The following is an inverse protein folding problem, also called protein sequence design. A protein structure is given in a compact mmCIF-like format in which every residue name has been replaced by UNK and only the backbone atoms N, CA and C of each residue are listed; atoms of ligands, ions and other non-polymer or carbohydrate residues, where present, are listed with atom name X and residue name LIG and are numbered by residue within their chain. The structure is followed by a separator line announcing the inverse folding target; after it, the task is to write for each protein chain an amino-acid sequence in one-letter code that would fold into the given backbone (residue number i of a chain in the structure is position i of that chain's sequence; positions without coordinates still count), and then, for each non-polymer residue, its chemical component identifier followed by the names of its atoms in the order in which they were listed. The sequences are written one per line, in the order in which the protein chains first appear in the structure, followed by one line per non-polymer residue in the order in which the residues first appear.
data_IF_448535388016
#
_entry.id   IF_448535388016
#
_cell.length_a   1.000
_cell.length_b   1.000
_cell.length_c   1.000
_cell.angle_alpha   90.00
_cell.angle_beta   90.00
_cell.angle_gamma   90.00
#
_symmetry.space_group_name_H-M   'P 1'
#
loop_
_entity.id
_entity.type
_entity.pdbx_description
1 polymer ?
#
# COMPACT_ATOMS: atom_id res chain seq x y z
N UNK A 1 -71.09 -38.52 48.76
CA UNK A 1 -71.26 -39.60 47.47
C UNK A 1 -71.57 -38.64 46.46
N UNK A 2 -70.86 -37.68 45.97
CA UNK A 2 -71.17 -37.28 44.46
C UNK A 2 -69.98 -36.83 43.72
N UNK A 3 -69.93 -37.97 42.25
CA UNK A 3 -69.21 -38.09 41.58
C UNK A 3 -68.12 -36.63 40.99
N UNK A 4 -67.21 -36.31 41.01
CA UNK A 4 -66.80 -34.97 40.30
C UNK A 4 -66.44 -35.34 38.71
N UNK A 5 -66.92 -35.03 37.77
CA UNK A 5 -66.12 -35.34 36.58
C UNK A 5 -65.88 -34.51 35.99
N UNK A 6 -64.30 -35.20 35.73
CA UNK A 6 -63.24 -33.59 34.81
C UNK A 6 -63.18 -33.53 33.24
N UNK A 7 -63.70 -33.14 33.07
CA UNK A 7 -63.67 -32.78 31.24
C UNK A 7 -62.13 -32.49 31.16
N UNK A 8 -61.45 -33.27 30.31
CA UNK A 8 -60.42 -32.80 29.67
C UNK A 8 -60.55 -31.75 28.31
N UNK A 9 -59.87 -30.42 28.22
CA UNK A 9 -59.82 -29.65 27.32
C UNK A 9 -58.67 -29.66 26.34
N UNK A 10 -58.91 -30.08 25.22
CA UNK A 10 -57.63 -30.42 24.21
C UNK A 10 -57.46 -28.91 23.46
N UNK A 11 -56.11 -28.46 23.76
CA UNK A 11 -55.37 -27.59 22.99
C UNK A 11 -55.22 -27.54 22.14
N UNK A 12 -55.18 -27.21 20.92
CA UNK A 12 -55.01 -27.01 19.66
C UNK A 12 -53.40 -25.95 20.10
N UNK A 13 -52.14 -26.52 19.63
CA UNK A 13 -51.01 -25.99 19.56
C UNK A 13 -51.00 -25.67 18.12
N UNK A 14 -51.06 -24.30 17.45
CA UNK A 14 -50.89 -24.02 16.21
C UNK A 14 -48.98 -23.19 16.03
N UNK A 15 -48.70 -24.32 15.66
CA UNK A 15 -47.02 -23.81 15.19
C UNK A 15 -47.01 -22.99 14.20
N UNK A 16 -46.23 -22.09 15.00
CA UNK A 16 -45.52 -20.90 14.22
C UNK A 16 -44.38 -20.96 13.41
N UNK A 17 -44.30 -21.50 12.48
CA UNK A 17 -43.49 -21.11 11.47
C UNK A 17 -42.83 -20.13 10.93
N UNK A 18 -41.95 -19.79 12.10
CA UNK A 18 -41.03 -18.56 12.01
C UNK A 18 -39.98 -18.56 10.62
N UNK A 19 -40.40 -18.07 9.25
CA UNK A 19 -39.58 -17.87 7.97
C UNK A 19 -38.44 -16.95 8.80
N UNK A 20 -37.12 -17.61 9.19
CA UNK A 20 -36.23 -16.27 9.16
C UNK A 20 -35.39 -15.91 7.76
N UNK A 21 -35.70 -14.59 7.51
CA UNK A 21 -35.32 -13.92 6.00
C UNK A 21 -33.71 -14.80 5.67
N UNK A 22 -33.44 -14.91 4.67
CA UNK A 22 -32.81 -14.99 4.78
C UNK A 22 -31.79 -14.12 4.09
N UNK A 23 -31.22 -13.10 4.96
CA UNK A 23 -30.53 -11.61 4.06
C UNK A 23 -29.06 -12.40 3.50
N UNK A 24 -29.02 -12.53 2.24
CA UNK A 24 -27.96 -12.87 1.03
C UNK A 24 -27.68 -11.50 0.95
N UNK A 25 -26.53 -11.63 2.11
CA UNK A 25 -25.32 -9.84 1.56
C UNK A 25 -25.59 -10.02 0.23
N UNK A 26 -25.76 -9.24 -0.72
CA UNK A 26 -25.48 -9.36 -2.38
C UNK A 26 -23.97 -8.56 -2.01
N UNK A 27 -23.01 -9.42 -2.18
CA UNK A 27 -21.90 -9.64 -2.44
C UNK A 27 -21.57 -7.77 -3.46
N UNK A 28 -21.26 -6.65 -3.30
CA UNK A 28 -21.13 -5.30 -3.59
C UNK A 28 -19.84 -5.64 -4.93
N UNK A 29 -20.68 -5.18 -5.88
CA UNK A 29 -19.63 -5.44 -6.95
C UNK A 29 -18.74 -4.72 -7.27
N UNK A 30 -17.43 -5.42 -7.53
CA UNK A 30 -16.02 -4.87 -7.35
C UNK A 30 -16.57 -3.58 -8.14
N UNK A 31 -15.77 -2.43 -8.37
CA UNK A 31 -15.73 -1.16 -9.08
C UNK A 31 -14.78 -1.66 -10.15
N UNK A 32 -14.78 -0.74 -11.51
CA UNK A 32 -14.22 -0.59 -12.69
C UNK A 32 -14.53 -1.53 -13.53
N UNK A 33 -14.03 -1.53 -14.60
CA UNK A 33 -13.53 -2.98 -15.84
C UNK A 33 -12.61 -3.81 -15.77
N UNK A 34 -13.09 -5.31 -15.42
CA UNK A 34 -11.77 -6.45 -15.22
C UNK A 34 -10.47 -6.25 -16.83
N UNK A 35 -9.25 -6.03 -16.43
CA UNK A 35 -8.58 -6.09 -17.64
C UNK A 35 -7.79 -7.48 -18.11
N UNK A 36 -7.50 -8.58 -16.58
CA UNK A 36 -6.90 -9.81 -16.45
C UNK A 36 -8.03 -10.19 -15.36
N UNK A 37 -7.54 -11.42 -15.85
CA UNK A 37 -7.87 -12.32 -14.24
C UNK A 37 -7.68 -12.07 -13.19
N UNK A 38 -9.33 -10.80 -11.95
CA UNK A 38 -8.77 -10.87 -10.96
C UNK A 38 -8.24 -9.45 -11.12
N UNK A 39 -7.87 -8.77 -12.07
CA UNK A 39 -7.31 -7.18 -12.03
C UNK A 39 -8.38 -6.69 -12.74
N UNK A 40 -8.52 -5.21 -12.13
CA UNK A 40 -9.31 -4.55 -12.29
C UNK A 40 -9.22 -3.07 -12.71
N UNK A 41 -8.88 -2.43 -14.31
CA UNK A 41 -8.96 -1.08 -13.62
C UNK A 41 -10.05 -0.30 -13.22
N UNK A 42 -10.05 0.49 -12.17
CA UNK A 42 -11.02 0.30 -11.41
C UNK A 42 -10.69 2.85 -11.68
N UNK A 43 -9.70 3.06 -12.03
CA UNK A 43 -10.15 4.57 -11.99
C UNK A 43 -8.62 5.19 -12.97
N UNK A 44 -8.86 6.48 -12.73
CA UNK A 44 -7.65 7.42 -13.46
C UNK A 44 -7.37 8.39 -12.77
N UNK A 45 -5.99 8.80 -12.36
CA UNK A 45 -5.39 9.89 -11.34
C UNK A 45 -6.07 10.93 -12.17
N UNK A 46 -7.28 12.08 -11.50
CA UNK A 46 -7.48 13.25 -12.39
C UNK A 46 -6.32 14.53 -12.33
N UNK A 47 -5.65 14.49 -11.14
CA UNK A 47 -4.70 15.58 -10.75
C UNK A 47 -3.89 16.22 -11.72
N UNK A 48 -3.82 17.23 -12.61
CA UNK A 48 -3.01 17.24 -13.91
C UNK A 48 -1.79 17.67 -13.28
N UNK A 49 -1.35 18.13 -11.82
CA UNK A 49 -0.02 18.07 -11.50
C UNK A 49 0.94 16.58 -11.63
N UNK A 50 0.04 15.48 -11.16
CA UNK A 50 0.81 13.71 -11.44
C UNK A 50 0.83 13.66 -12.56
N UNK A 51 2.17 14.12 -13.14
CA UNK A 51 2.52 13.18 -14.43
C UNK A 51 3.07 11.75 -14.34
N UNK A 52 3.55 11.15 -13.46
CA UNK A 52 4.38 10.25 -13.06
C UNK A 52 3.82 9.67 -11.63
N UNK A 53 2.81 9.02 -11.25
CA UNK A 53 2.34 8.95 -10.43
C UNK A 53 3.30 7.32 -9.70
N UNK A 54 4.60 7.64 -8.42
CA UNK A 54 5.38 6.67 -8.04
C UNK A 54 5.04 6.20 -7.34
N UNK A 55 4.56 6.61 -5.77
CA UNK A 55 4.13 6.54 -4.45
C UNK A 55 2.74 5.91 -4.65
N UNK A 56 2.09 5.46 -3.62
CA UNK A 56 0.61 5.13 -3.33
C UNK A 56 0.40 4.84 -2.03
N UNK A 57 -0.38 5.47 -1.18
CA UNK A 57 -0.43 4.58 0.12
C UNK A 57 -1.90 5.09 0.22
N UNK A 58 -2.75 4.17 0.74
CA UNK A 58 -3.93 4.17 2.15
C UNK A 58 -3.95 4.78 3.36
N UNK A 59 -4.81 6.17 3.24
CA UNK A 59 -5.13 6.75 4.11
C UNK A 59 -5.21 5.95 5.48
N UNK A 60 -4.99 6.27 6.78
CA UNK A 60 -5.62 5.49 8.20
C UNK A 60 -6.33 5.81 9.21
N UNK A 61 -6.07 7.21 8.59
CA UNK A 61 -6.89 8.24 8.95
C UNK A 61 -8.32 8.21 8.62
N UNK A 62 -8.27 8.67 7.49
CA UNK A 62 -9.69 9.21 6.19
C UNK A 62 -9.91 8.16 5.32
N UNK A 63 -10.79 7.16 5.91
CA UNK A 63 -11.49 6.33 4.72
C UNK A 63 -11.61 6.93 3.63
N UNK A 64 -10.95 5.56 2.36
CA UNK A 64 -11.75 6.25 1.08
C UNK A 64 -10.19 7.29 0.41
N UNK A 65 -9.35 7.67 1.17
CA UNK A 65 -8.74 8.75 0.58
C UNK A 65 -7.39 7.64 0.26
N UNK A 66 -6.73 8.16 -0.54
CA UNK A 66 -5.11 7.93 -1.03
C UNK A 66 -4.56 8.50 -0.72
N UNK A 67 -3.17 8.71 -0.55
CA UNK A 67 -2.21 9.62 -0.64
C UNK A 67 -1.17 9.38 -2.14
N UNK A 68 -0.95 9.95 -2.76
CA UNK A 68 0.26 10.36 -4.04
C UNK A 68 1.13 11.22 -4.06
N UNK A 69 2.60 10.96 -5.21
CA UNK A 69 3.05 12.03 -5.31
C UNK A 69 3.16 11.94 -6.82
N UNK A 70 4.23 13.03 -7.38
CA UNK A 70 4.89 12.45 -8.97
C UNK A 70 5.81 12.33 -8.54
N UNK A 71 6.79 11.34 -9.15
CA UNK A 71 8.52 11.19 -9.45
C UNK A 71 8.95 12.52 -9.55
N UNK A 72 10.53 12.19 -8.57
CA UNK A 72 11.44 12.80 -8.70
C UNK A 72 11.30 14.39 -7.23
N UNK A 73 12.38 15.13 -8.25
CA UNK A 73 12.60 16.15 -6.76
C UNK A 73 12.66 17.50 -7.47
N UNK A 74 12.49 18.41 -6.51
CA UNK A 74 13.15 19.95 -6.83
C UNK A 74 11.24 20.68 -6.28
N UNK A 75 11.58 21.63 -6.30
CA UNK A 75 10.20 22.69 -6.24
C UNK A 75 8.99 22.51 -6.45
N UNK A 76 8.74 22.10 -7.77
CA UNK A 76 7.54 21.53 -8.74
C UNK A 76 6.97 20.50 -7.84
N UNK A 77 8.02 19.38 -8.07
CA UNK A 77 7.69 18.12 -7.39
C UNK A 77 7.01 18.09 -6.25
N UNK A 78 7.57 18.98 -5.14
CA UNK A 78 7.30 18.89 -3.93
C UNK A 78 6.14 18.68 -3.39
N UNK A 79 5.19 18.03 -3.58
CA UNK A 79 3.67 18.23 -3.25
C UNK A 79 3.17 16.77 -3.05
N UNK A 80 2.29 16.68 -2.06
CA UNK A 80 1.67 15.27 -1.76
C UNK A 80 0.19 15.66 -1.72
N UNK A 81 -0.16 15.04 -2.73
CA UNK A 81 -1.42 15.05 -3.54
C UNK A 81 -2.89 13.61 -2.67
N UNK A 82 -3.74 14.38 -2.36
CA UNK A 82 -5.09 13.23 -1.95
C UNK A 82 -5.75 13.02 -3.19
N UNK A 83 -6.25 11.51 -3.34
CA UNK A 83 -7.17 11.24 -4.16
C UNK A 83 -8.03 10.39 -3.62
N UNK A 84 -9.42 9.99 -3.91
CA UNK A 84 -10.19 8.81 -4.03
C UNK A 84 -9.59 7.97 -4.68
N UNK A 85 -10.33 6.71 -4.50
CA UNK A 85 -9.85 5.70 -4.85
C UNK A 85 -10.13 5.52 -6.32
N UNK A 86 -10.82 5.71 -6.99
CA UNK A 86 -11.39 6.34 -8.51
C UNK A 86 -10.51 7.09 -9.23
N UNK A 87 -9.45 7.95 -8.68
CA UNK A 87 -8.74 8.84 -9.03
C UNK A 87 -8.93 10.29 -8.65
N UNK A 88 -10.03 10.66 -8.13
CA UNK A 88 -10.68 11.94 -8.13
C UNK A 88 -9.99 12.80 -7.22
N UNK A 89 -9.72 13.48 -7.28
CA UNK A 89 -8.85 14.67 -6.72
C UNK A 89 -9.36 15.34 -5.25
N UNK A 90 -8.41 15.10 -4.32
CA UNK A 90 -9.10 15.30 -2.98
C UNK A 90 -8.62 16.39 -2.07
N UNK A 91 -7.13 16.96 -2.66
CA UNK A 91 -6.53 18.11 -2.00
C UNK A 91 -4.66 17.64 -2.71
N UNK A 92 -4.06 19.21 -2.14
CA UNK A 92 -2.62 18.94 -2.97
C UNK A 92 -2.07 19.48 -1.64
N UNK A 93 -1.10 19.57 -1.25
CA UNK A 93 0.09 19.63 0.30
C UNK A 93 0.89 19.73 -0.21
N UNK A 94 1.96 20.92 -0.09
CA UNK A 94 3.18 21.26 -0.34
C UNK A 94 3.66 20.45 0.71
N UNK A 95 4.83 20.36 0.21
CA UNK A 95 6.20 19.43 1.55
C UNK A 95 7.34 21.09 1.51
N UNK A 96 7.54 21.51 2.51
CA UNK A 96 8.10 22.62 2.87
C UNK A 96 9.66 22.17 3.59
N UNK A 97 10.51 23.27 3.71
CA UNK A 97 11.38 22.77 4.78
C UNK A 97 12.32 21.75 4.97
N UNK A 98 12.66 21.03 3.80
CA UNK A 98 13.46 20.18 2.81
C UNK A 98 13.31 20.05 1.43
N UNK A 99 14.46 19.92 0.95
CA UNK A 99 14.64 19.41 -0.20
C UNK A 99 14.61 18.00 -0.60
N UNK A 100 13.59 17.82 -1.72
CA UNK A 100 13.68 16.54 -2.10
C UNK A 100 14.60 16.15 -3.61
N UNK A 101 15.48 15.36 -3.44
CA UNK A 101 15.99 14.80 -4.27
C UNK A 101 15.29 14.22 -5.52
N UNK A 102 14.93 12.89 -4.85
CA UNK A 102 14.25 12.24 -5.84
C UNK A 102 13.66 10.73 -5.24
N UNK A 103 11.84 11.72 -5.31
CA UNK A 103 11.18 11.37 -4.40
C UNK A 103 10.32 9.61 -5.18
N UNK A 104 10.62 8.69 -4.59
CA UNK A 104 10.37 7.65 -4.69
C UNK A 104 8.49 6.61 -4.29
N UNK A 105 8.98 6.96 -3.35
CA UNK A 105 7.72 6.25 -2.79
C UNK A 105 7.03 7.05 -1.44
N UNK A 106 6.02 6.33 -0.96
CA UNK A 106 5.07 6.88 0.10
C UNK A 106 4.81 5.81 1.25
N UNK A 107 4.76 5.80 2.27
CA UNK A 107 4.14 5.19 3.22
C UNK A 107 3.53 5.59 4.65
N UNK A 108 2.74 4.80 5.50
CA UNK A 108 2.23 5.12 6.14
C UNK A 108 2.34 4.15 7.32
N UNK A 109 2.90 4.59 8.92
CA UNK A 109 2.57 3.74 10.21
C UNK A 109 1.48 3.30 10.64
N UNK A 110 1.76 2.98 12.04
CA UNK A 110 -0.01 2.56 12.80
C UNK A 110 -0.13 3.67 13.49
N UNK A 111 0.63 4.73 13.79
CA UNK A 111 0.20 5.67 14.28
C UNK A 111 -0.37 6.68 13.51
N UNK A 112 -0.40 6.40 12.03
CA UNK A 112 -1.36 7.56 10.87
C UNK A 112 0.20 8.57 10.31
N UNK A 113 0.93 8.09 10.61
CA UNK A 113 2.01 9.27 9.99
C UNK A 113 2.77 8.82 8.42
N UNK A 114 2.40 9.74 7.98
CA UNK A 114 2.92 9.33 6.46
C UNK A 114 4.69 9.56 6.40
N UNK A 115 5.10 8.92 5.24
CA UNK A 115 7.03 8.85 5.36
C UNK A 115 7.26 9.30 4.29
N UNK A 116 7.57 10.01 3.89
CA UNK A 116 8.56 10.33 2.30
C UNK A 116 9.92 9.70 2.04
N UNK A 117 9.74 9.40 0.74
CA UNK A 117 10.88 8.14 0.63
C UNK A 117 11.63 9.18 -0.89
N UNK A 118 12.57 9.97 -0.03
CA UNK A 118 13.60 10.64 -0.65
C UNK A 118 14.65 9.56 -1.19
N UNK A 119 14.07 8.39 -1.83
CA UNK A 119 15.00 7.04 -1.71
C UNK A 119 15.71 6.96 -3.44
N UNK A 120 15.16 7.57 -4.59
CA UNK A 120 15.76 7.03 -5.87
C UNK A 120 17.36 7.67 -5.56
N UNK A 121 17.81 6.52 -6.41
CA UNK A 121 19.55 6.71 -6.97
C UNK A 121 19.67 5.77 -8.57
N UNK A 122 18.89 6.37 -9.73
CA UNK A 122 18.96 5.47 -10.53
C UNK A 122 20.80 5.51 -10.81
N UNK A 123 21.67 6.18 -10.55
CA UNK A 123 22.74 6.66 -11.36
C UNK A 123 23.38 6.10 -10.34
N UNK A 124 22.97 5.58 -8.95
CA UNK A 124 23.89 5.14 -7.99
C UNK A 124 25.57 5.82 -7.65
N UNK A 125 24.30 7.26 -7.86
CA UNK A 125 25.76 8.58 -7.37
C UNK A 125 25.43 8.72 -5.82
N UNK A 126 24.18 8.97 -5.63
CA UNK A 126 23.72 9.28 -3.98
C UNK A 126 24.84 8.16 -3.07
N UNK A 127 25.31 8.88 -1.64
CA UNK A 127 25.91 8.25 -0.55
C UNK A 127 24.89 7.82 0.32
N UNK A 128 23.95 8.68 0.43
CA UNK A 128 22.61 8.29 1.34
C UNK A 128 21.44 8.57 0.94
N UNK A 129 20.51 8.21 0.98
CA UNK A 129 19.22 8.49 0.92
C UNK A 129 18.10 9.13 2.60
N UNK A 130 16.90 9.61 2.03
CA UNK A 130 16.27 10.18 3.44
C UNK A 130 15.20 9.77 2.78
N UNK A 131 14.52 10.03 4.04
CA UNK A 131 13.06 9.46 4.68
C UNK A 131 12.41 10.73 5.37
N UNK A 132 11.55 11.05 5.40
CA UNK A 132 10.99 12.15 6.32
C UNK A 132 9.78 11.63 6.58
N UNK A 133 9.52 11.57 7.87
CA UNK A 133 8.00 11.83 8.41
C UNK A 133 7.30 12.95 8.11
N UNK A 134 6.08 12.82 8.28
CA UNK A 134 4.45 14.04 8.47
C UNK A 134 3.97 13.68 8.87
N UNK A 135 2.97 14.52 9.30
CA UNK A 135 1.95 14.22 10.03
C UNK A 135 0.63 13.96 8.46
N UNK A 136 -0.69 13.55 8.75
CA UNK A 136 -1.20 12.88 7.88
C UNK A 136 -1.88 14.86 7.97
N UNK A 137 -2.04 15.03 6.64
CA UNK A 137 -2.89 16.29 6.63
C UNK A 137 -4.18 16.21 6.18
N UNK A 138 -5.27 17.11 6.50
CA UNK A 138 -6.62 16.62 6.53
C UNK A 138 -6.85 17.34 4.83
N UNK A 139 -7.30 16.36 4.54
CA UNK A 139 -7.67 16.59 3.05
C UNK A 139 -8.57 16.93 2.69
N UNK A 140 -9.76 17.66 3.60
CA UNK A 140 -10.69 18.58 3.46
C UNK A 140 -10.22 20.04 3.61
N UNK A 141 -8.86 20.20 3.85
CA UNK A 141 -8.28 21.55 3.97
C UNK A 141 -7.90 21.95 2.67
N UNK A 142 -8.35 20.71 1.42
CA UNK A 142 -7.96 21.16 -0.28
C UNK A 142 -6.83 21.58 -0.44
N UNK A 143 -5.90 22.18 0.19
CA UNK A 143 -4.47 22.40 0.21
C UNK A 143 -4.07 22.86 1.45
N UNK A 144 -2.60 23.05 1.13
CA UNK A 144 -1.76 23.43 2.37
C UNK A 144 -0.18 23.13 2.62
N UNK A 145 0.57 23.81 3.42
CA UNK A 145 1.98 23.33 3.46
C UNK A 145 2.01 22.47 5.00
N UNK A 146 2.91 21.44 4.77
CA UNK A 146 3.42 20.71 5.98
C UNK A 146 4.77 20.08 5.75
N UNK A 147 5.17 19.80 6.90
CA UNK A 147 6.83 20.08 7.50
C UNK A 147 7.17 18.79 7.84
N UNK A 148 8.34 18.42 7.49
CA UNK A 148 8.52 16.88 8.16
C UNK A 148 9.04 17.18 9.67
N UNK A 149 8.00 16.07 10.41
CA UNK A 149 8.73 16.02 11.87
C UNK A 149 9.95 15.56 12.27
N UNK A 150 10.47 15.09 11.70
CA UNK A 150 11.35 13.87 11.53
C UNK A 150 12.09 13.60 10.28
N UNK A 151 13.19 13.36 10.61
CA UNK A 151 13.98 12.84 8.52
C UNK A 151 15.25 11.83 9.21
N UNK A 152 15.17 10.54 8.78
CA UNK A 152 16.37 9.67 8.81
C UNK A 152 17.58 9.81 7.31
N UNK A 153 18.43 9.86 7.99
CA UNK A 153 19.37 9.36 6.52
C UNK A 153 20.09 7.96 6.58
N UNK A 154 19.98 7.42 5.35
CA UNK A 154 20.07 5.97 5.55
C UNK A 154 21.16 6.27 4.66
N UNK A 155 22.39 5.38 5.33
CA UNK A 155 23.91 5.10 4.29
C UNK A 155 23.52 3.21 3.78
N UNK A 156 24.03 3.38 2.68
CA UNK A 156 24.40 1.68 1.97
C UNK A 156 25.49 0.95 3.18
N UNK A 157 24.73 -0.40 3.50
CA UNK A 157 26.13 -1.32 3.93
C UNK A 157 26.65 -1.74 3.11
N UNK A 158 27.44 -1.27 1.59
CA UNK A 158 28.38 -1.20 1.36
C UNK A 158 28.27 -0.35 -0.71
N UNK A 159 28.34 -1.21 -1.63
CA UNK A 159 28.24 -0.19 -2.83
C UNK A 159 26.61 0.62 -2.91
N UNK A 160 26.15 1.70 -3.40
CA UNK A 160 24.81 2.30 -3.37
C UNK A 160 24.00 1.74 -4.68
N UNK A 161 22.86 1.43 -4.17
CA UNK A 161 22.10 1.01 -5.16
C UNK A 161 20.59 1.63 -5.68
N UNK A 162 19.38 1.65 -6.49
CA UNK A 162 18.77 2.28 -6.31
C UNK A 162 17.01 1.62 -5.57
N UNK A 163 16.18 2.38 -5.40
CA UNK A 163 15.58 2.39 -4.19
C UNK A 163 13.74 2.98 -5.12
N UNK A 164 12.92 2.22 -5.00
CA UNK A 164 11.92 2.67 -5.08
C UNK A 164 10.68 2.49 -4.35
N UNK A 165 10.72 1.81 -3.32
CA UNK A 165 9.81 1.18 -2.56
C UNK A 165 9.89 1.40 -1.03
N UNK A 166 9.39 2.20 -0.60
CA UNK A 166 9.17 2.14 1.09
C UNK A 166 7.93 1.83 1.73
N UNK A 167 8.10 0.71 3.27
CA UNK A 167 6.70 0.38 3.62
C UNK A 167 7.49 0.54 5.08
N UNK A 168 6.76 0.74 5.73
CA UNK A 168 6.68 1.11 7.65
C UNK A 168 6.40 0.24 8.12
N UNK A 169 7.13 -0.69 9.13
CA UNK A 169 6.25 -1.77 10.28
C UNK A 169 6.98 -2.00 11.24
N UNK A 170 6.36 -2.21 12.36
CA UNK A 170 6.67 -2.68 13.54
C UNK A 170 7.85 -1.28 14.34
N UNK A 171 7.93 0.18 14.20
CA UNK A 171 8.75 0.74 14.60
C UNK A 171 10.25 1.01 13.47
N UNK A 172 10.37 -0.04 11.94
CA UNK A 172 11.44 -0.09 11.17
C UNK A 172 10.44 0.70 9.98
N UNK A 173 11.58 1.19 9.39
CA UNK A 173 11.10 1.66 7.61
C UNK A 173 11.95 0.63 7.05
N UNK A 174 11.57 0.19 6.08
CA UNK A 174 11.95 -0.59 4.80
C UNK A 174 12.12 -0.12 3.67
N UNK A 175 13.15 -0.69 2.87
CA UNK A 175 13.11 0.21 1.42
C UNK A 175 13.93 -1.21 0.56
N UNK A 176 12.87 -1.36 -0.59
CA UNK A 176 13.34 -2.18 -1.58
C UNK A 176 14.60 -2.02 -2.84
N UNK A 177 15.09 -2.67 -2.78
CA UNK A 177 16.42 -2.57 -4.20
C UNK A 177 15.80 -2.48 -5.30
N UNK A 178 15.52 -1.56 -6.14
CA UNK A 178 15.48 -1.67 -7.93
C UNK A 178 16.73 -2.30 -8.49
N UNK A 179 16.38 -3.67 -8.92
CA UNK A 179 17.60 -4.17 -9.75
C UNK A 179 17.19 -5.18 -11.14
N UNK A 180 17.87 -5.10 -12.05
CA UNK A 180 17.66 -5.28 -13.32
C UNK A 180 18.52 -6.04 -13.68
N UNK A 181 18.14 -7.12 -14.27
CA UNK A 181 19.19 -8.54 -14.92
C UNK A 181 20.01 -9.37 -13.64
N UNK A 182 19.69 -10.78 -13.84
CA UNK A 182 20.63 -11.50 -13.00
C UNK A 182 20.82 -11.12 -11.56
N UNK A 183 19.76 -10.33 -11.00
CA UNK A 183 19.74 -9.84 -9.53
C UNK A 183 18.10 -9.99 -8.62
N UNK A 184 18.19 -10.18 -7.59
CA UNK A 184 17.05 -10.27 -7.41
C UNK A 184 16.67 -8.63 -5.89
N UNK A 185 15.92 -8.57 -6.10
CA UNK A 185 15.46 -7.71 -5.13
C UNK A 185 15.64 -7.88 -3.66
N UNK A 186 16.52 -6.78 -2.93
CA UNK A 186 16.43 -6.96 -1.13
C UNK A 186 16.19 -6.13 -0.72
N UNK A 187 15.35 -6.43 0.36
CA UNK A 187 14.76 -6.00 1.51
C UNK A 187 15.66 -5.08 3.24
N UNK A 188 15.79 -3.71 2.97
CA UNK A 188 16.58 -3.42 3.58
C UNK A 188 15.76 -2.74 4.96
N UNK A 189 16.34 -2.63 6.12
CA UNK A 189 15.75 -2.05 7.36
C UNK A 189 16.76 -0.61 7.78
N UNK A 190 15.54 0.17 8.34
CA UNK A 190 16.34 1.28 9.37
C UNK A 190 15.23 1.39 10.71
N UNK A 191 16.10 1.81 12.10
CA UNK A 191 15.13 2.00 12.80
C UNK A 191 14.67 3.07 13.02
N UNK A 192 13.22 3.50 13.21
CA UNK A 192 12.78 4.25 13.20
C UNK A 192 13.45 5.46 14.73
N UNK A 193 13.57 4.89 15.89
CA UNK A 193 13.67 5.39 17.25
C UNK A 193 13.97 6.44 17.27
N UNK A 194 15.72 6.86 16.41
CA UNK A 194 16.35 7.29 16.50
C UNK A 194 16.72 8.05 15.16
N UNK A 195 16.71 9.71 14.58
CA UNK A 195 16.41 10.47 13.57
C UNK A 195 17.58 11.08 13.52
N UNK A 196 18.55 11.33 14.80
CA UNK A 196 19.32 12.58 14.68
C UNK A 196 20.88 11.68 14.24
N UNK A 197 21.11 10.52 13.82
CA UNK A 197 22.16 9.73 13.12
C UNK A 197 21.89 9.44 12.13
N UNK A 198 23.20 9.41 11.44
CA UNK A 198 23.03 8.64 9.74
C UNK A 198 22.94 7.22 10.38
N UNK A 199 22.02 6.13 9.59
CA UNK A 199 21.59 4.70 10.20
C UNK A 199 22.28 4.09 9.02
N UNK A 200 22.86 3.22 8.94
CA UNK A 200 23.56 1.73 7.82
C UNK A 200 22.50 1.17 7.27
N UNK A 201 21.47 0.89 6.67
CA UNK A 201 20.75 0.27 6.00
C UNK A 201 21.21 -1.31 6.76
N UNK A 202 20.14 -2.27 6.99
CA UNK A 202 20.25 -3.51 7.42
C UNK A 202 19.83 -4.64 6.30
N UNK A 203 20.26 -5.43 5.62
CA UNK A 203 20.15 -6.68 5.27
C UNK A 203 18.76 -7.01 5.55
N UNK A 204 18.03 -7.62 5.57
CA UNK A 204 16.96 -8.33 5.55
C UNK A 204 16.53 -9.37 4.94
N UNK A 205 16.48 -9.31 3.96
CA UNK A 205 15.69 -10.57 2.80
C UNK A 205 16.42 -10.30 1.70
N UNK A 206 16.50 -11.32 0.81
CA UNK A 206 16.79 -11.33 -0.70
C UNK A 206 15.67 -11.59 -1.37
N UNK A 207 14.82 -11.24 -2.33
CA UNK A 207 13.56 -12.19 -2.63
C UNK A 207 13.81 -12.95 -3.72
N UNK A 208 12.56 -13.84 -4.41
CA UNK A 208 12.90 -14.63 -5.32
C UNK A 208 12.52 -13.77 -6.79
N UNK A 209 12.47 -12.41 -6.77
CA UNK A 209 11.79 -11.46 -7.74
C UNK A 209 12.82 -10.80 -8.63
N UNK A 210 12.89 -11.06 -9.97
CA UNK A 210 14.25 -11.27 -10.46
C UNK A 210 13.58 -9.86 -11.46
N UNK A 211 12.74 -9.50 -11.38
CA UNK A 211 12.50 -8.10 -12.34
C UNK A 211 12.35 -6.49 -11.36
N UNK A 212 12.73 -5.78 -11.41
CA UNK A 212 12.48 -4.19 -10.81
C UNK A 212 11.38 -4.34 -10.14
N UNK A 213 11.60 -4.20 -8.64
CA UNK A 213 10.21 -4.02 -8.02
C UNK A 213 10.39 -2.20 -7.56
N UNK A 214 9.19 -1.83 -7.94
CA UNK A 214 8.82 -0.25 -8.70
C UNK A 214 7.99 0.00 -7.12
N UNK A 215 7.07 -0.95 -6.32
CA UNK A 215 6.54 -0.52 -5.27
C UNK A 215 5.96 -1.61 -4.14
N UNK A 216 6.21 -1.13 -3.14
CA UNK A 216 5.65 -2.45 -1.64
C UNK A 216 4.95 -1.89 -0.70
N UNK A 217 4.16 -2.35 0.08
CA UNK A 217 3.20 -2.06 1.21
C UNK A 217 3.00 -3.36 1.68
N UNK A 218 2.41 -2.90 2.97
CA UNK A 218 2.60 -3.76 4.12
C UNK A 218 1.07 -4.07 4.43
N UNK A 219 0.45 -5.08 4.59
CA UNK A 219 -1.51 -4.86 5.20
C UNK A 219 -1.67 -4.66 6.51
N UNK A 220 -2.32 -3.89 7.02
CA UNK A 220 -2.65 -3.05 8.07
C UNK A 220 -3.00 -3.96 9.54
N UNK A 221 -2.93 -5.37 9.10
CA UNK A 221 -2.25 -6.43 9.87
C UNK A 221 -1.28 -7.30 10.06
N UNK A 222 -0.24 -6.73 9.18
CA UNK A 222 1.30 -7.35 8.96
C UNK A 222 1.28 -8.77 8.66
N UNK A 223 -0.05 -9.16 8.22
CA UNK A 223 0.06 -10.78 7.99
C UNK A 223 0.59 -11.11 6.43
N UNK A 224 0.47 -9.72 5.23
CA UNK A 224 0.97 -9.50 4.08
C UNK A 224 2.17 -8.60 3.79
N UNK A 225 2.81 -8.85 2.28
CA UNK A 225 3.38 -8.22 2.22
C UNK A 225 3.39 -8.05 0.89
N UNK A 226 2.85 -6.83 -0.24
CA UNK A 226 2.96 -6.61 -1.44
C UNK A 226 4.07 -6.35 -2.26
N UNK A 227 4.34 -6.50 -2.76
CA UNK A 227 5.32 -6.03 -4.23
C UNK A 227 5.00 -5.92 -5.68
N UNK A 228 4.80 -4.86 -6.04
CA UNK A 228 4.80 -4.63 -7.91
C UNK A 228 6.33 -4.55 -8.84
N UNK A 229 5.77 -4.78 -10.01
CA UNK A 229 6.68 -4.72 -10.83
C UNK A 229 5.73 -4.59 -12.00
N UNK A 230 6.55 -4.64 -13.32
CA UNK A 230 6.24 -4.30 -14.40
C UNK A 230 5.67 -5.53 -15.45
N UNK A 231 5.84 -6.39 -14.32
CA UNK A 231 4.99 -8.12 -15.28
C UNK A 231 4.14 -8.42 -14.21
N UNK A 232 3.82 -7.60 -12.86
CA UNK A 232 2.31 -7.91 -11.98
C UNK A 232 2.96 -8.25 -10.57
N UNK A 233 1.79 -8.22 -9.87
CA UNK A 233 1.62 -7.91 -8.35
C UNK A 233 2.61 -9.71 -7.95
N UNK A 234 3.53 -9.48 -6.50
CA UNK A 234 3.36 -10.22 -5.73
C UNK A 234 3.08 -10.03 -3.80
N UNK A 235 3.04 -11.26 -3.46
CA UNK A 235 1.95 -10.82 -2.21
C UNK A 235 2.68 -12.19 -1.59
N UNK A 236 3.65 -11.94 0.04
CA UNK A 236 4.11 -13.33 0.48
C UNK A 236 3.35 -13.00 1.61
N UNK A 237 3.05 -14.22 2.05
CA UNK A 237 2.18 -14.19 3.41
C UNK A 237 3.28 -14.19 4.56
N UNK A 238 4.01 -13.15 5.63
CA UNK A 238 5.20 -12.80 6.49
C UNK A 238 4.54 -12.34 7.48
N UNK A 239 3.34 -13.00 8.28
CA UNK A 239 2.67 -12.71 9.57
C UNK A 239 3.66 -11.94 10.14
N UNK A 240 3.98 -10.66 10.44
CA UNK A 240 4.94 -9.95 10.74
C UNK A 240 5.86 -9.56 10.83
N UNK A 241 6.93 -10.75 9.97
CA UNK A 241 7.71 -11.11 9.94
C UNK A 241 8.34 -10.92 8.73
N UNK A 242 9.20 -10.12 8.02
CA UNK A 242 9.55 -9.49 6.70
C UNK A 242 10.44 -10.68 6.40
N UNK A 243 11.34 -11.53 7.31
CA UNK A 243 12.42 -12.18 6.60
C UNK A 243 12.19 -13.60 6.35
N UNK A 244 10.30 -13.47 6.55
CA UNK A 244 9.79 -15.44 6.04
C UNK A 244 9.59 -14.68 4.19
N UNK A 245 10.15 -13.66 3.78
CA UNK A 245 10.43 -14.00 2.15
C UNK A 245 11.17 -14.55 1.61
N UNK A 246 12.83 -15.03 2.36
CA UNK A 246 13.60 -15.40 2.00
C UNK A 246 12.85 -16.84 1.65
N UNK A 247 12.09 -17.73 2.45
CA UNK A 247 11.90 -18.65 2.30
C UNK A 247 10.79 -18.91 1.73
N UNK A 248 9.48 -17.97 1.66
CA UNK A 248 8.14 -17.70 0.78
C UNK A 248 8.09 -18.05 -0.29
N UNK A 249 7.01 -18.56 -0.67
CA UNK A 249 6.51 -18.67 -2.19
C UNK A 249 5.43 -17.40 -2.18
N UNK A 250 5.58 -16.34 -2.95
CA UNK A 250 4.78 -15.26 -2.92
C UNK A 250 3.34 -15.92 -4.19
N UNK A 251 2.27 -15.29 -3.52
CA UNK A 251 1.20 -15.49 -4.47
C UNK A 251 1.34 -14.50 -5.44
N UNK A 252 1.12 -14.90 -6.80
CA UNK A 252 1.80 -13.80 -8.17
C UNK A 252 0.60 -13.91 -9.22
N UNK A 253 0.22 -12.53 -9.18
CA UNK A 253 -0.81 -11.91 -10.51
C UNK A 253 0.06 -11.47 -11.16
N UNK A 254 0.12 -12.66 -12.52
CA UNK A 254 0.49 -11.85 -13.85
C UNK A 254 -0.23 -10.91 -14.62
N UNK A 255 0.14 -9.60 -14.42
CA UNK A 255 -0.11 -8.48 -15.03
C UNK A 255 0.86 -8.00 -15.95
N UNK A 256 1.27 -8.06 -16.80
CA UNK A 256 2.54 -6.72 -17.77
C UNK A 256 1.64 -5.39 -17.95
N UNK A 257 2.45 -4.28 -17.47
CA UNK A 257 2.15 -3.14 -17.58
C UNK A 257 3.02 -2.02 -17.59
N UNK A 258 3.80 -1.34 -18.20
CA UNK A 258 5.06 -1.01 -18.40
C UNK A 258 5.37 0.33 -17.25
N UNK A 259 3.85 0.69 -16.75
CA UNK A 259 3.96 1.86 -16.04
C UNK A 259 3.31 1.45 -14.45
N UNK A 260 3.74 0.50 -14.37
CA UNK A 260 3.81 0.19 -12.80
C UNK A 260 4.66 0.51 -11.96
N UNK A 261 4.49 1.50 -10.96
CA UNK A 261 5.17 2.08 -9.98
C UNK A 261 4.94 2.06 -8.73
N UNK A 262 3.66 2.13 -8.09
CA UNK A 262 3.30 1.94 -6.72
C UNK A 262 2.40 0.81 -6.54
N UNK A 263 2.21 0.26 -5.21
CA UNK A 263 0.98 -0.04 -4.62
C UNK A 263 0.47 -0.10 -3.20
N UNK A 264 -0.28 -0.40 -2.65
CA UNK A 264 -1.23 -0.63 -1.42
C UNK A 264 -2.25 -1.32 -1.00
N UNK A 265 -2.06 -1.71 0.08
CA UNK A 265 -3.23 -2.52 0.68
C UNK A 265 -4.80 -1.82 0.69
N UNK A 266 -5.83 -2.20 0.24
CA UNK A 266 -7.26 -2.13 0.44
C UNK A 266 -8.38 -3.26 0.63
N UNK A 267 -9.16 -2.61 1.25
CA UNK A 267 -9.76 -4.09 1.92
C UNK A 267 -10.43 -4.66 0.81
N UNK A 268 -10.28 -4.79 -0.33
CA UNK A 268 -10.51 -5.51 -1.66
C UNK A 268 -8.93 -6.25 -2.39
N UNK A 269 -8.48 -6.19 -1.95
CA UNK A 269 -6.62 -6.45 -2.46
C UNK A 269 -5.77 -5.61 -2.32
N UNK A 270 -4.92 -5.87 -3.16
CA UNK A 270 -3.96 -4.61 -3.44
C UNK A 270 -4.21 -3.68 -4.92
N UNK A 271 -3.97 -2.46 -4.32
CA UNK A 271 -4.18 -1.76 -5.76
C UNK A 271 -2.76 -1.28 -5.49
N UNK A 272 -2.89 -0.94 -7.08
CA UNK A 272 -1.58 0.10 -7.92
C UNK A 272 -1.74 1.18 -8.83
N UNK A 273 -0.85 1.97 -8.75
CA UNK A 273 -0.70 3.27 -9.60
C UNK A 273 0.12 2.69 -10.89
N UNK A 274 -0.10 3.61 -11.67
CA UNK A 274 0.61 3.53 -13.18
C UNK A 274 1.35 5.08 -13.15
N UNK A 275 2.37 5.51 -13.89
CA UNK A 275 3.10 6.55 -14.13
C UNK A 275 1.94 7.12 -15.16
N UNK A 276 1.51 6.23 -15.97
CA UNK A 276 0.28 6.53 -17.39
C UNK A 276 -1.09 7.01 -16.36
N UNK A 277 -1.06 6.93 -14.91
CA UNK A 277 -2.06 7.63 -14.29
C UNK A 277 -3.36 6.31 -14.44
N UNK A 278 -3.11 4.85 -14.75
CA UNK A 278 -4.25 4.23 -14.09
C UNK A 278 -4.36 3.53 -12.76
N UNK A 279 -5.57 3.37 -12.58
CA UNK A 279 -5.38 2.87 -11.14
C UNK A 279 -5.85 1.43 -11.18
N UNK A 280 -4.96 0.46 -10.71
CA UNK A 280 -5.70 -1.19 -10.51
C UNK A 280 -5.86 -1.72 -9.42
N UNK A 281 -6.72 -2.88 -9.33
CA UNK A 281 -6.90 -3.48 -8.25
C UNK A 281 -7.07 -5.13 -8.89
N UNK A 282 -5.89 -5.49 -7.76
CA UNK A 282 -5.53 -6.66 -8.01
C UNK A 282 -6.15 -7.30 -6.72
N UNK A 283 -7.83 -8.26 -7.19
CA UNK A 283 -8.47 -9.03 -6.23
C UNK A 283 -7.75 -10.54 -5.77
N UNK A 284 -8.48 -11.21 -4.63
CA UNK A 284 -7.97 -12.13 -4.61
C UNK A 284 -8.21 -13.33 -5.90
N UNK A 285 -9.02 -13.27 -6.37
CA UNK A 285 -8.78 -14.46 -7.51
C UNK A 285 -7.35 -14.26 -8.56
N UNK A 286 -6.84 -12.49 -8.60
CA UNK A 286 -6.15 -12.70 -9.09
C UNK A 286 -4.64 -13.31 -8.50
N UNK A 287 -4.43 -14.05 -7.60
CA UNK A 287 -3.30 -14.35 -7.02
C UNK A 287 -3.97 -15.90 -6.29
N UNK A 288 -4.63 -16.17 -7.12
CA UNK A 288 -5.21 -17.92 -7.26
C UNK A 288 -5.14 -18.22 -8.62
N UNK A 289 -3.56 -18.58 -9.06
CA UNK A 289 -3.35 -19.55 -9.78
C UNK A 289 -3.83 -20.49 -10.36
N UNK A 290 -5.03 -20.49 -11.55
CA UNK A 290 -5.29 -21.35 -12.47
C UNK A 290 -4.69 -22.87 -12.20
#
# INVERSE_FOLDING_TARGET
MKSCQTKFAAGLIAAWTMLSPSCSAQEAALPGREVAPGVREIGRIAHPRITESSGVVASRQFPGILWTHTDGGGPKKQALFAMTRDGASAGEFFVSSVVITDWEDIAVDDQKHLFIGDIGNNDAKRSELLVHQIDEPNPKANTGVIHPTRSWRLRFPGTPFDCESLFIWQGHGYVVSKVFKDSRAQIFRFPLADASASVVLELVATTKIESPVTGADISPDGRLLGLVTKSGAFVYRIDGNVSRVIKGKPFVAKFRHEHIEACTFVPEGLLATAESREIFLFTDPAFRGK
#
